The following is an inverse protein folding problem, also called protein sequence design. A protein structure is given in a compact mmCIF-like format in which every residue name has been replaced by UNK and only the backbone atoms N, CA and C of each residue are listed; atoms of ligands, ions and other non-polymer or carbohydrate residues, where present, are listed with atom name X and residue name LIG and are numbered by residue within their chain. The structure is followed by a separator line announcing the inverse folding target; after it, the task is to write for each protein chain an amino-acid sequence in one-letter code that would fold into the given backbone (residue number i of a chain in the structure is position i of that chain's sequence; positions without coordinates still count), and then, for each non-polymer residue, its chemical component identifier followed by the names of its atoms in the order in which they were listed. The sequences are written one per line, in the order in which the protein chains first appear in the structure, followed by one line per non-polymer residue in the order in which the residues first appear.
data_IF_567504162268
#
_entry.id   IF_567504162268
#
_cell.length_a   1.000
_cell.length_b   1.000
_cell.length_c   1.000
_cell.angle_alpha   90.00
_cell.angle_beta   90.00
_cell.angle_gamma   90.00
#
_symmetry.space_group_name_H-M   'P 1'
#
loop_
_entity.id
_entity.type
_entity.pdbx_description
1 polymer ?
#
# COMPACT_ATOMS: atom_id res chain seq x y z
N UNK A 1 -16.12 -15.18 -3.69
CA UNK A 1 -15.49 -14.87 -2.37
C UNK A 1 -13.90 -14.41 -2.61
N UNK A 2 -13.49 -14.18 -1.87
CA UNK A 2 -12.04 -13.32 -2.02
C UNK A 2 -11.50 -14.08 -0.73
N UNK A 3 -10.31 -14.21 -1.37
CA UNK A 3 -9.63 -14.66 -0.59
C UNK A 3 -8.63 -14.30 0.36
N UNK A 4 -8.12 -15.04 1.55
CA UNK A 4 -7.53 -14.52 2.87
C UNK A 4 -6.45 -13.58 2.16
N UNK A 5 -6.26 -12.31 3.19
CA UNK A 5 -5.28 -11.98 2.96
C UNK A 5 -3.76 -12.03 2.63
N UNK A 6 -3.57 -13.18 4.03
CA UNK A 6 -2.01 -13.64 3.69
C UNK A 6 -1.67 -14.22 2.24
N UNK A 7 -2.97 -14.97 1.36
CA UNK A 7 -3.12 -14.88 -0.04
C UNK A 7 -2.43 -14.31 -1.03
N UNK A 8 -3.35 -13.55 -1.12
CA UNK A 8 -3.35 -11.87 -1.37
C UNK A 8 -2.10 -11.13 -1.44
N UNK A 9 -1.07 -11.40 -0.29
CA UNK A 9 0.02 -10.40 -0.42
C UNK A 9 1.08 -11.39 -0.83
N UNK A 10 1.11 -12.63 -0.51
CA UNK A 10 1.79 -13.91 -1.25
C UNK A 10 1.53 -14.06 -2.72
N UNK A 11 0.99 -13.37 -3.55
CA UNK A 11 0.65 -13.59 -5.02
C UNK A 11 1.00 -11.87 -5.42
N UNK A 12 1.10 -10.75 -4.68
CA UNK A 12 1.76 -9.63 -4.88
C UNK A 12 3.21 -10.04 -4.93
N UNK A 13 3.85 -10.07 -3.43
CA UNK A 13 5.05 -10.63 -3.73
C UNK A 13 5.62 -11.31 -4.65
N UNK A 14 4.81 -12.80 -5.09
CA UNK A 14 5.26 -13.65 -6.08
C UNK A 14 5.62 -12.49 -7.35
N UNK A 15 4.37 -11.38 -7.89
CA UNK A 15 4.58 -11.08 -8.93
C UNK A 15 3.72 -10.23 -9.00
N UNK A 16 4.08 -8.42 -8.27
CA UNK A 16 3.89 -7.40 -8.55
C UNK A 16 3.11 -6.94 -9.92
N UNK A 17 3.48 -7.36 -10.84
CA UNK A 17 3.15 -7.03 -12.26
C UNK A 17 1.53 -7.55 -12.32
N UNK A 18 0.76 -8.26 -11.87
CA UNK A 18 -0.43 -9.24 -11.84
C UNK A 18 -1.22 -7.66 -11.33
N UNK A 19 -0.35 -6.76 -10.70
CA UNK A 19 -1.50 -6.08 -9.75
C UNK A 19 -1.09 -4.50 -10.30
N UNK A 20 -2.18 -3.48 -9.66
CA UNK A 20 -2.01 -1.87 -10.48
C UNK A 20 -2.34 -1.46 -9.34
N UNK A 21 -2.13 -0.12 -9.75
CA UNK A 21 -2.09 0.91 -8.51
C UNK A 21 -3.96 1.59 -9.07
N UNK A 22 -5.00 1.57 -8.37
CA UNK A 22 -6.25 1.94 -8.39
C UNK A 22 -6.33 3.11 -8.15
N UNK A 23 -5.78 3.73 -6.67
CA UNK A 23 -5.93 4.84 -6.13
C UNK A 23 -4.53 5.10 -5.14
N UNK A 24 -4.49 6.16 -5.08
CA UNK A 24 -3.42 6.62 -4.29
C UNK A 24 -4.26 8.16 -3.23
N UNK A 25 -3.66 7.80 -2.53
CA UNK A 25 -4.18 8.72 -1.51
C UNK A 25 -2.66 9.32 -0.48
N UNK A 26 -2.80 11.04 -0.56
CA UNK A 26 -1.15 11.15 0.30
C UNK A 26 -1.74 12.28 1.29
N UNK A 27 -1.31 11.99 2.44
CA UNK A 27 -1.66 12.55 3.51
C UNK A 27 -0.62 13.40 4.50
N UNK A 28 -0.23 14.46 5.16
CA UNK A 28 0.55 14.73 5.54
C UNK A 28 1.07 13.48 6.86
N UNK A 29 2.09 13.55 7.12
CA UNK A 29 2.43 12.37 8.01
C UNK A 29 2.71 12.88 9.35
N UNK A 30 1.34 12.07 10.54
CA UNK A 30 1.18 12.23 11.68
C UNK A 30 2.07 12.19 12.77
N UNK A 31 3.36 10.84 11.99
CA UNK A 31 4.53 10.55 12.56
C UNK A 31 5.26 11.68 13.01
N UNK A 32 5.70 12.03 14.66
CA UNK A 32 6.58 13.01 14.90
C UNK A 32 7.91 13.02 14.94
N UNK A 33 8.35 11.04 14.41
CA UNK A 33 9.68 11.10 13.96
C UNK A 33 10.04 11.54 11.97
N UNK A 34 8.61 11.70 11.91
CA UNK A 34 8.19 11.96 10.60
C UNK A 34 7.85 13.53 10.42
N UNK A 35 8.17 14.43 10.80
CA UNK A 35 7.27 15.92 10.73
C UNK A 35 7.50 16.33 9.43
N UNK A 36 6.40 16.84 8.42
CA UNK A 36 7.01 17.60 7.56
C UNK A 36 6.94 16.08 6.06
N UNK A 37 6.80 15.23 6.72
CA UNK A 37 7.16 14.04 5.75
C UNK A 37 5.57 13.38 5.41
N UNK A 38 5.25 12.38 4.69
CA UNK A 38 3.86 12.28 3.92
C UNK A 38 3.92 10.74 4.16
N UNK A 39 2.74 10.71 4.50
CA UNK A 39 1.49 8.88 4.44
C UNK A 39 1.36 8.60 3.20
N UNK A 40 1.69 7.79 2.25
CA UNK A 40 1.00 7.61 1.23
C UNK A 40 0.52 6.11 0.99
N UNK A 41 -0.96 5.72 0.93
CA UNK A 41 -1.87 4.89 0.54
C UNK A 41 -2.02 4.77 -0.60
N UNK A 42 -2.09 3.00 -0.99
CA UNK A 42 -2.14 2.75 -2.39
C UNK A 42 -2.87 1.55 -2.32
N UNK A 43 -4.18 1.73 -3.36
CA UNK A 43 -4.95 0.61 -3.18
C UNK A 43 -4.35 0.14 -4.42
N UNK A 44 -4.03 -1.11 -4.26
CA UNK A 44 -3.46 -1.89 -5.61
C UNK A 44 -4.76 -3.37 -5.81
N UNK A 45 -4.77 -3.40 -6.84
CA UNK A 45 -6.34 -4.29 -7.73
C UNK A 45 -5.36 -5.23 -8.38
N UNK A 46 -5.54 -6.48 -8.13
CA UNK A 46 -5.20 -7.31 -9.52
C UNK A 46 -6.09 -7.49 -10.52
N UNK A 47 -5.40 -7.24 -11.42
CA UNK A 47 -5.43 -7.50 -12.73
C UNK A 47 -6.78 -8.33 -13.36
N UNK A 48 -6.34 -9.38 -12.72
CA UNK A 48 -7.03 -10.59 -13.28
C UNK A 48 -8.42 -10.35 -12.71
N UNK A 49 -7.98 -10.37 -10.96
CA UNK A 49 -9.65 -10.87 -10.20
C UNK A 49 -10.28 -9.76 -9.44
N UNK A 50 -10.04 -8.64 -9.91
CA UNK A 50 -10.21 -7.36 -9.33
C UNK A 50 -9.91 -7.44 -7.90
N UNK A 51 -9.49 -8.59 -6.70
CA UNK A 51 -9.22 -8.84 -5.22
C UNK A 51 -8.51 -6.98 -5.00
N UNK A 52 -8.34 -6.90 -3.81
CA UNK A 52 -7.59 -5.34 -3.54
C UNK A 52 -7.08 -5.73 -2.28
N UNK A 53 -5.53 -4.62 -2.01
CA UNK A 53 -4.50 -4.79 -1.22
C UNK A 53 -4.38 -3.07 -0.95
N UNK A 54 -4.23 -2.87 0.30
CA UNK A 54 -3.46 -1.64 0.54
C UNK A 54 -2.30 -1.59 1.06
N UNK A 55 -1.12 -0.60 0.36
CA UNK A 55 -0.08 -0.54 0.59
C UNK A 55 0.06 0.70 1.17
N UNK A 56 0.45 0.88 2.53
CA UNK A 56 0.46 2.53 3.25
C UNK A 56 2.02 2.40 3.51
N UNK A 57 2.90 3.62 2.82
CA UNK A 57 3.77 3.60 2.79
C UNK A 57 4.70 5.24 4.02
N UNK A 58 5.00 5.58 4.02
CA UNK A 58 5.87 6.50 5.20
C UNK A 58 6.93 7.03 4.19
N UNK A 59 6.83 8.08 3.67
CA UNK A 59 8.02 9.14 3.02
C UNK A 59 8.28 10.23 4.36
N UNK A 60 9.70 10.59 4.07
CA UNK A 60 10.25 11.79 4.51
C UNK A 60 10.07 12.75 4.03
N UNK A 61 10.49 13.97 4.68
CA UNK A 61 10.02 15.73 3.73
C UNK A 61 11.11 15.69 2.49
N UNK A 62 11.88 15.04 2.47
CA UNK A 62 12.71 15.10 0.96
C UNK A 62 12.07 14.07 0.06
N UNK A 63 11.33 13.14 0.50
CA UNK A 63 10.29 12.20 -0.60
C UNK A 63 10.89 10.44 -0.51
N UNK A 64 11.91 10.13 0.80
CA UNK A 64 12.90 8.95 0.80
C UNK A 64 11.87 8.47 2.01
N UNK A 65 11.86 6.82 1.41
CA UNK A 65 11.10 5.90 2.42
C UNK A 65 11.71 6.13 4.26
N UNK A 66 10.75 6.52 4.45
CA UNK A 66 10.76 6.69 6.17
C UNK A 66 10.92 5.56 7.00
N UNK A 67 10.00 4.68 6.30
CA UNK A 67 9.81 3.16 6.91
C UNK A 67 9.32 1.96 5.72
N UNK A 68 9.63 0.85 6.12
CA UNK A 68 9.44 0.02 4.89
C UNK A 68 7.79 -0.17 5.08
N UNK A 69 7.24 -0.45 3.40
CA UNK A 69 6.09 -0.26 3.49
C UNK A 69 4.95 -1.48 4.37
N UNK A 70 3.79 -1.02 4.74
CA UNK A 70 3.29 -2.08 5.37
C UNK A 70 1.80 -2.02 4.26
N UNK A 71 1.33 -3.81 4.37
CA UNK A 71 0.25 -4.36 3.50
C UNK A 71 -0.93 -4.41 4.66
N UNK A 72 -2.23 -4.30 4.15
CA UNK A 72 -3.50 -4.34 4.98
C UNK A 72 -4.57 -5.02 4.30
N UNK A 73 -5.40 -5.39 4.16
CA UNK A 73 -6.26 -5.89 3.53
C UNK A 73 -7.58 -4.55 3.21
N UNK A 74 -7.71 -4.39 2.29
CA UNK A 74 -8.61 -3.72 1.68
C UNK A 74 -10.11 -3.67 2.47
N UNK A 75 -10.86 -2.66 3.39
CA UNK A 75 -11.70 -2.68 4.30
C UNK A 75 -12.65 -1.99 3.39
N UNK A 76 -14.00 -2.62 3.37
CA UNK A 76 -15.25 -1.71 2.78
C UNK A 76 -16.11 -1.13 3.52
#
# INVERSE_FOLDING_TARGET
MSRPFRELLDDYEADPSRWEVARTDVVPSSNLRNRGGSSVQEVLRHRDTGEELVRHTLLTPDGDVFAAPHFRPQMK
#
